data_IF_928059275020
#
_entry.id   IF_928059275020
#
_cell.length_a   1.000
_cell.length_b   1.000
_cell.length_c   1.000
_cell.angle_alpha   90.00
_cell.angle_beta   90.00
_cell.angle_gamma   90.00
#
_symmetry.space_group_name_H-M   'P 1'
#
loop_
_entity.id
_entity.type
_entity.pdbx_description
1 polymer ?
#
# COMPACT_ATOMS: atom_id res chain seq x y z
N UNK A 1 17.09 36.69 4.17
CA UNK A 1 18.64 36.43 3.91
C UNK A 1 18.75 35.18 5.07
N UNK A 2 19.15 33.94 5.02
CA UNK A 2 19.50 32.81 5.30
C UNK A 2 18.50 32.66 6.22
N UNK A 3 17.69 30.94 5.07
CA UNK A 3 16.59 29.90 5.09
C UNK A 3 17.63 28.84 6.01
N UNK A 4 16.71 28.26 7.04
CA UNK A 4 17.39 27.29 7.73
C UNK A 4 18.14 25.77 6.87
N UNK A 5 18.79 25.41 6.24
CA UNK A 5 18.96 24.09 6.55
C UNK A 5 19.36 23.55 7.51
N UNK A 6 18.23 22.27 8.19
CA UNK A 6 18.22 21.77 8.80
C UNK A 6 19.16 20.38 8.56
N UNK A 7 19.85 19.96 8.79
CA UNK A 7 21.25 18.96 7.84
C UNK A 7 21.41 18.08 9.68
N UNK A 8 20.75 16.95 9.19
CA UNK A 8 21.06 15.38 9.50
C UNK A 8 20.85 14.43 8.93
N UNK A 9 21.39 13.58 8.58
CA UNK A 9 22.92 12.72 8.92
C UNK A 9 23.65 12.22 7.85
N UNK A 10 25.34 12.22 7.97
CA UNK A 10 25.79 11.74 7.08
C UNK A 10 26.03 10.36 6.95
N UNK A 11 26.08 9.71 6.00
CA UNK A 11 26.48 8.56 5.35
C UNK A 11 28.46 8.62 5.82
N UNK A 12 28.58 7.25 7.27
CA UNK A 12 29.88 7.13 6.77
C UNK A 12 30.67 6.37 5.95
N UNK A 13 32.04 5.49 5.64
CA UNK A 13 33.22 5.34 4.92
C UNK A 13 32.52 4.04 4.65
N UNK A 14 31.51 3.02 4.66
CA UNK A 14 30.94 1.86 4.51
C UNK A 14 29.77 1.76 4.03
N UNK A 15 29.44 2.16 3.43
CA UNK A 15 28.15 2.40 2.39
C UNK A 15 26.55 2.29 3.31
N UNK A 16 26.96 3.74 3.46
CA UNK A 16 25.11 4.47 4.25
C UNK A 16 24.15 4.91 2.91
N UNK A 17 23.33 5.82 3.12
CA UNK A 17 22.39 6.05 2.08
C UNK A 17 21.96 7.33 2.65
N UNK A 18 22.61 8.52 1.74
CA UNK A 18 22.53 10.30 2.10
C UNK A 18 21.08 10.53 1.47
N UNK A 19 19.82 10.98 2.93
CA UNK A 19 18.73 11.14 2.08
C UNK A 19 18.58 12.68 2.00
N UNK A 20 19.32 13.86 1.11
CA UNK A 20 18.59 14.75 0.99
C UNK A 20 16.98 15.04 1.42
N UNK A 21 16.32 15.56 1.88
CA UNK A 21 14.87 15.97 2.31
C UNK A 21 15.42 17.39 1.98
N UNK A 22 14.96 18.07 0.77
CA UNK A 22 14.52 19.20 0.53
C UNK A 22 13.51 19.23 0.93
N UNK A 23 12.80 20.38 1.54
CA UNK A 23 11.10 20.60 2.00
C UNK A 23 10.07 20.23 0.88
N UNK A 24 10.29 20.11 -0.06
CA UNK A 24 9.19 19.84 -1.25
C UNK A 24 9.80 18.82 -2.57
N UNK A 25 11.15 18.27 -2.55
CA UNK A 25 12.24 17.34 -3.36
C UNK A 25 12.48 15.79 -3.00
N UNK A 26 12.29 14.76 -2.60
CA UNK A 26 13.71 14.12 -2.42
C UNK A 26 14.02 13.56 -3.99
N UNK A 27 15.24 14.15 -4.20
CA UNK A 27 15.94 14.07 -5.48
C UNK A 27 16.96 12.59 -4.99
N UNK A 28 16.53 11.38 -5.50
CA UNK A 28 17.09 10.41 -5.41
C UNK A 28 18.39 10.79 -6.63
N UNK A 29 19.32 11.20 -6.15
CA UNK A 29 20.69 10.96 -6.71
C UNK A 29 21.78 9.36 -7.11
N UNK A 30 20.54 8.56 -6.30
CA UNK A 30 21.12 6.85 -6.24
C UNK A 30 21.07 5.93 -6.88
N UNK A 31 21.78 5.68 -8.49
CA UNK A 31 22.27 4.70 -9.72
C UNK A 31 21.40 3.51 -8.41
N UNK A 32 22.12 2.89 -7.35
CA UNK A 32 22.12 1.97 -6.80
C UNK A 32 20.93 2.25 -6.20
N UNK A 33 19.74 1.28 -5.99
CA UNK A 33 18.34 1.38 -5.86
C UNK A 33 18.35 0.85 -4.41
N UNK A 34 17.25 0.40 -3.92
CA UNK A 34 16.68 0.34 -2.63
C UNK A 34 18.02 -0.95 -2.55
N UNK A 35 18.29 -1.14 -1.58
CA UNK A 35 18.99 -2.33 -0.98
C UNK A 35 18.57 -2.89 -0.13
N UNK A 36 18.84 -4.44 -0.04
CA UNK A 36 17.79 -4.88 0.95
C UNK A 36 18.47 -4.12 2.49
N UNK A 37 19.75 -3.74 2.78
CA UNK A 37 19.86 -3.66 4.02
C UNK A 37 18.70 -2.06 4.65
N UNK A 38 19.00 -0.78 3.41
CA UNK A 38 18.37 0.10 3.61
C UNK A 38 16.88 0.11 3.60
N UNK A 39 15.83 -1.01 2.86
CA UNK A 39 14.87 -1.65 3.16
C UNK A 39 14.69 -2.20 4.78
N UNK A 40 15.58 -3.07 4.76
CA UNK A 40 15.17 -3.40 6.18
C UNK A 40 15.35 -2.51 7.65
N UNK A 41 16.65 -1.39 7.45
CA UNK A 41 16.97 -0.39 7.72
C UNK A 41 15.49 0.90 7.97
N UNK A 42 14.90 1.10 7.20
CA UNK A 42 13.38 1.42 7.02
C UNK A 42 12.40 0.79 7.51
N UNK A 43 12.33 -0.66 7.36
CA UNK A 43 11.45 -1.44 7.69
C UNK A 43 11.37 -0.93 9.39
N UNK A 44 12.45 -1.54 10.01
CA UNK A 44 13.03 -0.94 11.45
C UNK A 44 12.63 -0.16 12.02
N UNK A 45 12.81 0.94 11.41
CA UNK A 45 12.23 2.73 11.46
C UNK A 45 11.15 2.61 11.69
N UNK A 46 9.97 2.02 10.58
CA UNK A 46 8.65 1.82 10.51
C UNK A 46 7.87 1.06 11.86
N UNK A 47 8.67 0.33 11.91
CA UNK A 47 8.49 -0.35 13.59
C UNK A 47 8.66 0.35 14.68
N UNK A 48 9.54 0.65 15.09
CA UNK A 48 10.43 1.41 16.39
C UNK A 48 10.51 2.37 16.40
N UNK A 49 10.37 3.08 15.57
CA UNK A 49 10.45 4.66 15.43
C UNK A 49 9.86 5.31 16.10
N UNK A 50 10.56 6.71 16.64
CA UNK A 50 9.59 7.71 17.21
C UNK A 50 8.36 8.11 16.22
N UNK A 51 7.19 8.26 16.66
CA UNK A 51 5.87 8.58 15.38
C UNK A 51 6.46 9.84 14.57
N UNK A 52 7.40 10.19 14.73
CA UNK A 52 8.10 11.26 13.79
C UNK A 52 8.78 10.11 12.39
N UNK A 53 9.64 9.40 13.08
CA UNK A 53 10.31 8.30 13.25
C UNK A 53 9.63 7.52 11.61
N UNK A 54 8.83 6.80 12.58
CA UNK A 54 8.02 6.31 11.29
C UNK A 54 7.22 6.95 9.78
N UNK A 55 6.70 8.19 10.28
CA UNK A 55 6.10 8.92 9.33
C UNK A 55 7.43 8.91 7.87
N UNK A 56 8.73 9.86 8.23
CA UNK A 56 9.50 9.56 8.27
C UNK A 56 9.53 8.71 6.92
N UNK A 57 10.24 7.53 7.61
CA UNK A 57 10.34 5.99 7.34
C UNK A 57 9.23 5.84 6.15
N UNK A 58 8.11 5.70 6.30
CA UNK A 58 7.46 5.17 5.78
C UNK A 58 7.29 6.38 4.35
N UNK A 59 7.47 7.66 4.28
CA UNK A 59 7.74 8.50 3.25
C UNK A 59 9.09 8.50 2.19
N UNK A 60 10.16 7.91 2.85
CA UNK A 60 11.38 7.70 2.13
C UNK A 60 10.78 6.25 1.73
N UNK A 61 10.27 5.36 2.34
CA UNK A 61 10.14 4.00 1.79
C UNK A 61 8.29 4.04 0.60
N UNK A 62 7.47 4.74 0.38
CA UNK A 62 6.83 5.57 -0.69
C UNK A 62 7.44 6.34 -1.71
N UNK A 63 8.77 7.02 -1.52
CA UNK A 63 9.12 7.56 -2.52
C UNK A 63 10.53 6.59 -3.46
N UNK A 64 11.00 5.65 -2.44
CA UNK A 64 11.66 4.54 -3.13
C UNK A 64 10.96 3.83 -4.25
N UNK A 65 9.91 3.18 -3.42
CA UNK A 65 9.07 2.33 -4.43
C UNK A 65 8.27 2.98 -5.18
N UNK A 66 8.10 4.10 -5.69
CA UNK A 66 7.87 4.59 -7.01
C UNK A 66 8.21 4.35 -8.45
N UNK A 67 10.01 4.00 -8.16
CA UNK A 67 10.75 3.47 -8.89
C UNK A 67 10.26 1.97 -9.08
N UNK A 68 10.03 1.46 -10.21
CA UNK A 68 9.11 -0.18 -10.46
C UNK A 68 10.57 -1.23 -10.05
N UNK A 69 11.96 -1.12 -10.45
CA UNK A 69 12.80 -2.19 -10.05
C UNK A 69 13.27 -1.82 -8.01
N UNK A 70 12.84 -1.14 -7.33
CA UNK A 70 12.49 -1.43 -5.84
C UNK A 70 11.48 -2.02 -5.12
N UNK A 71 10.08 -1.75 -5.97
CA UNK A 71 8.77 -2.55 -5.78
C UNK A 71 9.20 -4.01 -5.14
N UNK A 72 9.73 -5.45 -6.11
CA UNK A 72 10.06 -6.24 -5.60
C UNK A 72 11.20 -6.69 -4.54
N UNK A 73 12.24 -5.32 -4.60
CA UNK A 73 13.77 -5.22 -2.86
C UNK A 73 12.62 -5.25 -1.98
N UNK A 74 11.72 -4.07 -1.99
CA UNK A 74 10.90 -3.77 -0.67
C UNK A 74 10.05 -4.53 0.00
N UNK A 75 9.16 -6.08 -1.72
CA UNK A 75 8.69 -6.78 -0.72
C UNK A 75 9.63 -7.62 0.07
N UNK A 76 10.55 -8.50 -0.91
CA UNK A 76 11.57 -9.53 -0.59
C UNK A 76 12.19 -8.94 0.45
N UNK A 77 12.09 -7.86 1.20
CA UNK A 77 12.39 -6.90 2.80
C UNK A 77 11.65 -7.54 3.51
N UNK A 78 10.45 -7.81 3.52
CA UNK A 78 9.17 -8.39 4.07
C UNK A 78 8.51 -7.07 4.50
N UNK A 79 8.14 -6.00 3.62
CA UNK A 79 7.82 -5.28 4.42
C UNK A 79 6.16 -5.35 3.77
N UNK A 80 5.24 -6.26 3.16
CA UNK A 80 4.10 -6.63 3.30
C UNK A 80 3.49 -6.88 4.79
N UNK A 81 4.52 -7.86 5.39
CA UNK A 81 3.59 -8.57 6.64
C UNK A 81 3.54 -7.16 7.61
N UNK A 82 4.58 -6.05 7.55
CA UNK A 82 4.48 -5.29 8.67
C UNK A 82 3.31 -3.86 7.70
N UNK A 83 3.40 -3.96 6.75
CA UNK A 83 2.16 -2.67 6.45
C UNK A 83 0.93 -3.80 7.29
N UNK A 84 0.48 -4.45 6.65
CA UNK A 84 -0.69 -5.36 7.32
C UNK A 84 -0.83 -5.56 8.70
N UNK A 85 0.63 -5.12 9.51
CA UNK A 85 0.56 -5.57 10.97
C UNK A 85 -0.49 -3.97 11.34
N UNK A 86 -0.06 -3.03 10.90
CA UNK A 86 -0.22 -1.38 10.80
C UNK A 86 -1.62 -1.29 10.53
N UNK A 87 -2.05 -2.08 9.60
CA UNK A 87 -3.63 -1.91 9.08
C UNK A 87 -4.54 -2.52 10.35
N UNK A 88 -4.15 -3.79 10.84
CA UNK A 88 -4.87 -4.06 11.69
C UNK A 88 -4.82 -3.39 13.38
N UNK A 89 -3.80 -2.64 13.68
CA UNK A 89 -3.24 -2.02 14.98
C UNK A 89 -4.14 -0.89 14.95
N UNK A 90 -4.65 0.28 13.55
CA UNK A 90 -5.65 1.26 13.56
C UNK A 90 -5.15 2.76 14.51
N UNK A 91 -3.95 2.06 15.32
CA UNK A 91 -3.93 3.39 16.30
C UNK A 91 -2.60 4.15 15.90
N UNK A 92 -1.72 3.71 14.86
CA UNK A 92 -0.68 4.24 14.85
C UNK A 92 -0.55 5.46 14.10
N UNK A 93 -1.68 5.89 13.64
CA UNK A 93 -1.60 7.45 13.00
C UNK A 93 -0.86 7.47 11.46
N UNK A 94 -0.38 6.69 11.09
CA UNK A 94 0.21 6.26 9.85
C UNK A 94 -0.44 5.28 8.53
N UNK A 95 -2.03 5.44 8.91
CA UNK A 95 -2.85 4.43 7.75
C UNK A 95 -2.56 5.25 6.70
N UNK A 96 -2.57 6.57 6.63
CA UNK A 96 -2.64 6.95 5.31
C UNK A 96 -1.17 6.98 4.35
N UNK A 97 -0.43 6.72 5.07
CA UNK A 97 1.26 6.16 4.41
C UNK A 97 1.32 4.79 4.46
N UNK A 98 0.59 4.09 5.16
CA UNK A 98 0.96 2.39 4.64
C UNK A 98 -0.23 1.88 3.58
N UNK A 99 -1.28 2.38 3.07
CA UNK A 99 -2.42 2.01 2.36
C UNK A 99 -2.15 2.60 1.03
N UNK A 100 -0.89 3.97 1.25
CA UNK A 100 -0.09 4.64 0.04
C UNK A 100 0.57 3.82 -0.40
N UNK A 101 1.74 3.30 0.66
CA UNK A 101 2.79 2.29 0.24
C UNK A 101 2.03 0.76 -0.26
N UNK A 102 1.17 0.50 0.23
CA UNK A 102 0.58 -1.04 -0.10
C UNK A 102 0.08 -0.93 -1.34
N UNK A 103 -0.75 0.83 -2.29
CA UNK A 103 -1.06 1.22 -3.50
C UNK A 103 -0.05 0.56 -4.81
N UNK A 104 1.37 1.16 -3.95
CA UNK A 104 2.74 1.61 -5.02
C UNK A 104 2.99 0.24 -5.36
N UNK A 105 3.03 -0.69 -4.04
CA UNK A 105 3.56 -2.02 -4.00
C UNK A 105 2.69 -3.41 -4.93
N UNK A 106 1.61 -2.71 -4.73
CA UNK A 106 -0.20 -3.50 -5.46
C UNK A 106 0.44 -3.29 -7.27
N UNK A 107 1.18 -2.10 -7.36
CA UNK A 107 0.96 -1.94 -8.76
C UNK A 107 2.35 -2.86 -9.62
N UNK A 108 3.10 -3.74 -8.74
CA UNK A 108 3.85 -4.75 -9.58
C UNK A 108 3.54 -6.14 -9.19
N UNK A 109 3.82 -7.05 -9.73
CA UNK A 109 3.24 -8.50 -9.75
C UNK A 109 3.31 -8.66 -8.48
N UNK A 110 5.10 -9.16 -8.07
CA UNK A 110 5.26 -9.68 -6.70
C UNK A 110 4.59 -8.70 -5.54
N UNK A 111 4.26 -7.71 -5.39
CA UNK A 111 3.62 -7.49 -4.25
C UNK A 111 2.37 -7.41 -4.18
N UNK A 112 1.47 -7.78 -5.43
CA UNK A 112 0.09 -8.29 -5.35
C UNK A 112 -0.04 -9.60 -5.28
N UNK A 113 1.28 -10.51 -5.59
CA UNK A 113 1.36 -11.75 -5.19
C UNK A 113 1.70 -12.10 -3.54
N UNK A 114 2.10 -11.10 -3.02
CA UNK A 114 2.44 -10.96 -1.22
C UNK A 114 1.74 -10.51 -0.61
N UNK A 115 0.75 -9.44 -1.15
CA UNK A 115 -0.09 -8.88 -0.54
C UNK A 115 -1.53 -10.20 -0.36
N UNK A 116 -2.05 -10.93 -1.59
CA UNK A 116 -3.06 -11.69 -1.51
C UNK A 116 -2.23 -12.80 -0.49
N UNK A 117 -1.22 -13.45 -0.37
CA UNK A 117 -0.81 -14.39 0.62
C UNK A 117 -0.77 -14.40 2.08
N UNK A 118 -0.99 -12.82 1.97
CA UNK A 118 -1.11 -12.18 3.17
C UNK A 118 -2.39 -12.03 3.85
N UNK A 119 -3.08 -12.58 3.44
CA UNK A 119 -4.63 -12.58 3.64
C UNK A 119 -5.30 -11.27 4.10
N UNK A 120 -4.77 -10.55 3.19
CA UNK A 120 -5.37 -8.82 3.67
C UNK A 120 -6.86 -8.42 3.37
N UNK A 121 -7.41 -9.28 2.50
CA UNK A 121 -8.77 -8.69 2.02
C UNK A 121 -9.82 -8.43 2.85
N UNK A 122 -9.96 -8.68 4.03
CA UNK A 122 -10.99 -8.80 4.90
C UNK A 122 -10.68 -7.08 5.38
N UNK A 123 -8.92 -6.75 5.77
CA UNK A 123 -8.42 -5.45 6.55
C UNK A 123 -8.61 -4.05 4.96
N UNK A 124 -8.63 -4.63 3.83
CA UNK A 124 -8.55 -3.51 2.53
C UNK A 124 -10.04 -3.19 2.73
N UNK A 125 -10.99 -4.09 2.79
CA UNK A 125 -12.64 -3.85 2.84
C UNK A 125 -13.14 -3.38 4.24
N UNK A 126 -12.31 -3.58 5.01
CA UNK A 126 -12.57 -2.50 6.75
C UNK A 126 -12.50 -1.05 5.81
N UNK A 127 -10.96 -1.01 5.34
CA UNK A 127 -9.96 0.31 5.58
C UNK A 127 -11.16 1.06 4.14
N UNK A 128 -11.83 0.33 2.82
CA UNK A 128 -12.77 0.94 2.28
C UNK A 128 -13.65 1.06 2.91
N UNK A 129 -14.64 0.72 4.27
CA UNK A 129 -15.83 1.03 5.22
C UNK A 129 -15.65 2.16 5.66
N UNK A 130 -14.29 2.10 6.48
CA UNK A 130 -14.33 3.22 7.93
C UNK A 130 -13.23 4.23 7.30
N UNK A 131 -12.70 4.01 6.48
CA UNK A 131 -11.57 5.21 6.08
C UNK A 131 -11.94 6.48 5.67
N UNK A 132 -10.73 7.27 6.11
CA UNK A 132 -10.74 8.41 5.10
C UNK A 132 -11.26 8.38 3.59
N UNK A 133 -11.51 9.36 2.82
CA UNK A 133 -11.81 9.44 1.28
C UNK A 133 -10.61 9.12 0.66
N UNK A 134 -9.61 9.45 0.79
CA UNK A 134 -8.24 8.88 0.79
C UNK A 134 -7.47 7.73 0.67
N UNK A 135 -8.32 6.93 1.99
CA UNK A 135 -7.63 5.44 2.37
C UNK A 135 -8.56 4.64 2.02
N UNK A 136 -10.06 4.95 1.37
CA UNK A 136 -11.04 4.26 0.88
C UNK A 136 -10.52 4.15 -1.08
N UNK A 137 -9.61 5.23 -1.10
CA UNK A 137 -9.10 5.41 -2.60
C UNK A 137 -8.43 4.36 -2.76
N UNK A 138 -7.27 4.70 -1.96
CA UNK A 138 -6.29 3.56 -1.98
C UNK A 138 -6.46 2.55 -1.76
N UNK A 139 -7.20 1.92 -0.69
CA UNK A 139 -7.53 0.52 -0.60
C UNK A 139 -8.17 -0.22 -1.74
N UNK A 140 -9.06 0.69 -2.29
CA UNK A 140 -9.93 -0.10 -3.42
C UNK A 140 -9.19 0.04 -5.14
N UNK A 141 -7.57 0.64 -4.78
CA UNK A 141 -6.67 0.37 -5.74
C UNK A 141 -5.52 -0.50 -5.39
N UNK A 142 -5.18 -0.81 -4.26
CA UNK A 142 -4.77 -2.17 -3.77
C UNK A 142 -5.68 -3.20 -4.02
N UNK A 143 -7.06 -3.44 -3.77
CA UNK A 143 -8.08 -4.22 -3.79
C UNK A 143 -7.96 -4.96 -6.09
N UNK A 144 -8.81 -3.69 -6.32
CA UNK A 144 -8.73 -3.63 -7.52
C UNK A 144 -8.19 -5.13 -8.72
N UNK A 145 -6.76 -4.95 -8.57
CA UNK A 145 -6.00 -5.94 -9.27
C UNK A 145 -5.84 -7.04 -8.25
N UNK A 146 -6.17 -7.38 -7.42
CA UNK A 146 -5.61 -8.67 -6.62
C UNK A 146 -7.12 -9.67 -7.37
N UNK A 147 -8.49 -8.83 -7.07
CA UNK A 147 -9.52 -9.49 -7.55
C UNK A 147 -9.66 -9.48 -9.28
N UNK A 148 -9.19 -8.53 -9.75
CA UNK A 148 -9.06 -8.69 -11.10
C UNK A 148 -8.69 -9.96 -11.83
N UNK A 149 -7.22 -10.19 -11.09
CA UNK A 149 -6.08 -11.46 -11.45
C UNK A 149 -6.45 -12.62 -10.68
N UNK A 150 -6.89 -12.68 -9.60
CA UNK A 150 -7.21 -14.03 -8.71
C UNK A 150 -8.69 -14.02 -8.49
N UNK A 151 -9.75 -14.92 -8.88
CA UNK A 151 -10.85 -15.49 -8.63
C UNK A 151 -11.03 -15.77 -7.36
N UNK A 152 -9.71 -16.26 -6.80
CA UNK A 152 -10.14 -16.41 -5.21
C UNK A 152 -10.13 -15.36 -4.57
N UNK A 153 -9.70 -14.10 -4.83
CA UNK A 153 -9.55 -13.08 -4.26
C UNK A 153 -10.52 -12.34 -4.24
N UNK A 154 -11.27 -12.15 -5.52
CA UNK A 154 -12.64 -12.18 -5.28
C UNK A 154 -13.66 -12.67 -4.90
N UNK A 155 -13.66 -13.70 -4.63
CA UNK A 155 -14.57 -14.78 -3.79
C UNK A 155 -14.40 -14.40 -2.38
N UNK A 156 -13.01 -14.43 -1.51
CA UNK A 156 -12.75 -13.96 -0.78
C UNK A 156 -13.50 -12.46 -0.25
N UNK A 157 -13.56 -11.37 -1.12
CA UNK A 157 -13.96 -10.28 -1.00
C UNK A 157 -15.18 -10.16 -0.76
N UNK A 158 -15.63 -11.24 -1.60
CA UNK A 158 -17.19 -11.47 -1.24
C UNK A 158 -17.61 -12.18 0.01
N UNK A 159 -17.03 -12.60 0.13
CA UNK A 159 -17.01 -13.60 1.97
C UNK A 159 -17.07 -12.48 3.04
N UNK A 160 -15.94 -11.17 2.80
CA UNK A 160 -16.04 -10.55 3.41
C UNK A 160 -16.82 -9.26 3.41
N UNK A 161 -17.83 -9.19 2.98
CA UNK A 161 -18.63 -8.38 1.98
C UNK A 161 -18.23 -6.77 1.46
N UNK A 162 -17.06 -7.12 0.95
CA UNK A 162 -16.77 -6.31 0.26
C UNK A 162 -18.07 -5.52 -0.51
N UNK A 163 -19.16 -6.31 -1.10
CA UNK A 163 -20.17 -5.51 -2.33
C UNK A 163 -20.38 -4.40 -1.51
N UNK A 164 -21.35 -4.17 -0.35
CA UNK A 164 -22.36 -3.27 0.40
C UNK A 164 -21.17 -1.93 0.33
N UNK A 165 -19.79 -2.46 0.93
CA UNK A 165 -18.59 -1.43 1.06
C UNK A 165 -18.44 -0.79 -0.23
N UNK A 166 -18.25 -1.70 -1.04
CA UNK A 166 -17.77 -1.32 -2.77
C UNK A 166 -18.68 -0.25 -3.78
N UNK A 167 -20.33 -0.93 -2.98
CA UNK A 167 -21.62 -0.28 -3.70
C UNK A 167 -21.46 1.23 -3.09
N UNK A 168 -21.01 1.64 -1.80
CA UNK A 168 -21.86 2.91 -1.10
C UNK A 168 -19.67 3.94 -1.50
N UNK A 169 -19.03 2.86 -2.03
CA UNK A 169 -17.60 4.01 -2.87
C UNK A 169 -18.07 4.22 -3.99
N UNK A 170 -18.93 3.46 -4.52
CA UNK A 170 -19.11 3.69 -6.38
C UNK A 170 -20.32 4.91 -5.99
N UNK A 171 -20.69 5.11 -5.05
CA UNK A 171 -21.76 6.35 -5.16
C UNK A 171 -20.75 7.46 -4.57
N UNK A 172 -20.44 7.52 -3.42
CA UNK A 172 -20.04 8.33 -2.29
C UNK A 172 -18.35 8.93 -2.53
N UNK A 173 -17.55 7.84 -3.27
CA UNK A 173 -16.08 8.20 -3.60
C UNK A 173 -15.36 9.25 -4.40
N UNK A 174 -13.98 9.22 -4.33
CA UNK A 174 -13.80 9.83 -5.37
C UNK A 174 -13.53 9.03 -6.81
N UNK A 175 -13.67 9.99 -7.95
CA UNK A 175 -14.01 9.58 -9.07
C UNK A 175 -12.85 8.07 -9.18
N UNK A 176 -12.02 8.26 -8.62
CA UNK A 176 -10.74 7.24 -8.95
C UNK A 176 -11.14 5.92 -8.19
N UNK A 177 -11.93 5.96 -6.87
CA UNK A 177 -11.99 4.77 -6.26
C UNK A 177 -13.69 4.44 -7.12
N UNK A 178 -14.47 5.45 -7.86
CA UNK A 178 -15.76 4.96 -8.19
C UNK A 178 -15.21 4.39 -9.22
N UNK A 179 -14.12 4.42 -10.43
CA UNK A 179 -13.98 3.43 -11.25
C UNK A 179 -13.44 2.01 -10.69
N UNK A 180 -12.63 2.22 -9.75
CA UNK A 180 -11.74 0.54 -9.13
C UNK A 180 -13.70 -0.22 -8.28
N UNK A 181 -14.65 0.65 -7.89
CA UNK A 181 -15.13 -0.07 -7.12
C UNK A 181 -16.16 -0.56 -7.79
N UNK A 182 -16.92 0.48 -9.14
CA UNK A 182 -17.58 -0.08 -9.92
C UNK A 182 -17.14 -1.95 -10.62
N UNK A 183 -15.31 -1.78 -11.46
CA UNK A 183 -15.13 -2.58 -12.11
C UNK A 183 -15.16 -4.00 -10.90
N UNK A 184 -14.90 -3.59 -9.92
CA UNK A 184 -15.26 -5.05 -8.86
C UNK A 184 -16.69 -5.61 -8.62
N UNK A 185 -17.26 -4.62 -8.54
CA UNK A 185 -18.40 -4.99 -8.68
C UNK A 185 -19.19 -5.52 -9.76
N UNK A 186 -18.93 -5.12 -10.69
CA UNK A 186 -18.96 -5.77 -12.23
C UNK A 186 -18.43 -7.47 -12.19
N UNK A 187 -17.50 -7.58 -11.97
CA UNK A 187 -16.93 -9.00 -11.65
C UNK A 187 -17.77 -9.73 -10.61
N UNK A 188 -17.97 -9.51 -9.44
CA UNK A 188 -18.98 -9.69 -8.52
C UNK A 188 -20.22 -10.17 -8.89
N UNK A 189 -20.84 -9.41 -9.63
CA UNK A 189 -22.22 -9.79 -10.33
C UNK A 189 -21.77 -10.93 -11.57
N UNK A 190 -20.98 -11.35 -12.33
CA UNK A 190 -20.43 -12.01 -13.31
C UNK A 190 -20.51 -13.72 -12.74
N UNK A 191 -19.33 -13.11 -11.38
CA UNK A 191 -19.37 -14.68 -10.60
C UNK A 191 -20.61 -15.13 -9.96
N UNK A 192 -21.86 -14.37 -9.93
CA UNK A 192 -23.24 -14.61 -9.12
C UNK A 192 -23.82 -15.50 -10.36
N UNK A 193 -23.71 -14.99 -11.37
CA UNK A 193 -24.18 -15.38 -13.21
C UNK A 193 -23.75 -16.54 -12.96
N UNK A 194 -22.89 -17.32 -12.96
CA UNK A 194 -21.79 -18.63 -13.04
C UNK A 194 -22.42 -19.39 -11.85
N UNK A 195 -22.45 -19.01 -10.59
CA UNK A 195 -22.76 -20.16 -9.34
C UNK A 195 -24.56 -20.30 -9.87
N UNK A 196 -25.35 -19.49 -10.16
CA UNK A 196 -26.98 -19.82 -10.06
C UNK A 196 -27.01 -20.89 -11.52
N UNK A 197 -26.14 -20.91 -12.38
CA UNK A 197 -26.15 -21.49 -13.83
C UNK A 197 -25.74 -23.70 -13.20
N UNK A 198 -24.36 -23.16 -12.82
CA UNK A 198 -24.04 -24.89 -11.83
C UNK A 198 -24.99 -25.22 -10.94
N UNK A 199 -25.92 -24.58 -10.49
CA UNK A 199 -26.61 -24.62 -9.30
C UNK A 199 -28.12 -25.47 -9.97
N UNK A 200 -28.69 -25.08 -11.54
CA UNK A 200 -29.63 -25.61 -11.85
C UNK A 200 -29.37 -26.75 -12.57
#
# INVERSE_FOLDING_TARGET
MASSAMYLSTIDASGRYRFFVYPFKIFMYCSTGLSEDAATALIKLLCEGTPTGKKDAATAIFNLSIYQGNKPRAVKAGIIALLIQFLKDAGGGIVDEVVAIMEILASHHEGRVAIGQAKSIHILVEVIRTGSPRNRENAAAVLWPLCTEDPLQLKLAKEHGAEAALQELSENGTDRAKIKAGSILELLQRMEGVDNLQSS
#
